data_IF_054151213431
#
_entry.id   IF_054151213431
#
_cell.length_a   1.000
_cell.length_b   1.000
_cell.length_c   1.000
_cell.angle_alpha   90.00
_cell.angle_beta   90.00
_cell.angle_gamma   90.00
#
_symmetry.space_group_name_H-M   'P 1'
#
loop_
_entity.id
_entity.type
_entity.pdbx_description
1 polymer ?
#
# COMPACT_ATOMS: atom_id res chain seq x y z
N UNK A 1 -4.32 39.95 -17.54
CA UNK A 1 -5.95 39.05 -17.95
C UNK A 1 -6.05 38.86 -19.27
N UNK A 2 -5.49 37.77 -19.30
CA UNK A 2 -5.60 36.99 -20.27
C UNK A 2 -4.87 35.55 -20.21
N UNK A 3 -5.86 34.82 -21.42
CA UNK A 3 -5.35 32.99 -21.00
C UNK A 3 -6.11 31.81 -19.74
N UNK A 4 -7.18 32.75 -19.71
CA UNK A 4 -8.47 31.12 -19.24
C UNK A 4 -8.91 30.56 -20.64
N UNK A 5 -7.67 29.58 -21.25
CA UNK A 5 -7.67 28.97 -22.26
C UNK A 5 -8.67 27.41 -22.05
N UNK A 6 -9.67 27.61 -22.20
CA UNK A 6 -11.20 26.53 -22.13
C UNK A 6 -11.03 25.58 -22.40
N UNK A 7 -10.55 24.47 -21.82
CA UNK A 7 -10.26 22.88 -22.03
C UNK A 7 -11.40 22.58 -22.79
N UNK A 8 -11.44 22.72 -24.02
CA UNK A 8 -12.49 21.95 -24.99
C UNK A 8 -11.84 20.53 -24.84
N UNK A 9 -12.82 19.77 -24.15
CA UNK A 9 -12.29 17.85 -24.55
C UNK A 9 -13.00 17.42 -25.47
N UNK A 10 -12.04 17.23 -26.32
CA UNK A 10 -12.75 15.92 -27.68
C UNK A 10 -14.07 14.94 -27.42
N UNK A 11 -14.68 14.93 -28.00
CA UNK A 11 -15.43 13.25 -28.23
C UNK A 11 -14.76 12.02 -27.49
N UNK A 12 -13.40 12.45 -28.43
CA UNK A 12 -12.83 10.63 -28.76
C UNK A 12 -11.16 11.37 -28.31
N UNK A 13 -10.65 10.74 -27.31
CA UNK A 13 -9.18 11.25 -27.14
C UNK A 13 -8.08 9.97 -27.21
N UNK A 14 -7.61 9.98 -28.14
CA UNK A 14 -5.77 8.83 -27.76
C UNK A 14 -5.71 8.30 -26.89
N UNK A 15 -6.08 7.22 -26.58
CA UNK A 15 -4.98 6.48 -25.21
C UNK A 15 -4.15 6.85 -24.79
N UNK A 16 -2.77 7.30 -26.05
CA UNK A 16 -1.41 7.64 -25.27
C UNK A 16 -1.50 8.91 -24.53
N UNK A 17 -2.46 9.95 -24.78
CA UNK A 17 -2.81 11.08 -24.00
C UNK A 17 -3.30 10.44 -22.57
N UNK A 18 -4.14 9.80 -22.92
CA UNK A 18 -5.16 9.43 -21.45
C UNK A 18 -4.32 8.83 -20.24
N UNK A 19 -2.61 7.99 -20.98
CA UNK A 19 -1.92 7.25 -20.00
C UNK A 19 -0.69 8.11 -19.69
N UNK A 20 -1.18 8.96 -20.56
CA UNK A 20 0.48 10.39 -19.99
C UNK A 20 0.51 10.31 -18.68
N UNK A 21 1.37 10.28 -18.51
CA UNK A 21 1.90 10.30 -16.51
C UNK A 21 2.44 11.79 -15.93
N UNK A 22 2.27 12.97 -15.13
CA UNK A 22 2.89 13.82 -15.12
C UNK A 22 4.40 13.26 -14.40
N UNK A 23 5.23 14.26 -14.80
CA UNK A 23 6.71 13.73 -14.59
C UNK A 23 7.23 13.62 -13.11
N UNK A 24 6.32 14.12 -12.38
CA UNK A 24 6.71 13.71 -10.73
C UNK A 24 5.84 12.81 -10.69
N UNK A 25 4.85 11.96 -10.75
CA UNK A 25 3.64 10.97 -10.39
C UNK A 25 4.74 9.45 -11.33
N UNK A 26 5.44 9.94 -12.36
CA UNK A 26 5.85 8.99 -13.03
C UNK A 26 7.24 8.56 -12.38
N UNK A 27 7.92 9.57 -11.12
CA UNK A 27 9.23 9.12 -10.44
C UNK A 27 8.66 8.43 -9.25
N UNK A 28 7.31 8.98 -8.86
CA UNK A 28 7.36 8.11 -7.38
C UNK A 28 6.13 7.06 -7.66
N UNK A 29 5.61 6.43 -8.41
CA UNK A 29 4.42 5.57 -8.19
C UNK A 29 5.42 4.26 -8.07
N UNK A 30 6.20 3.71 -7.81
CA UNK A 30 6.78 2.76 -7.73
C UNK A 30 6.68 2.94 -5.89
N UNK A 31 7.59 4.35 -5.13
CA UNK A 31 7.78 4.64 -4.42
C UNK A 31 6.36 4.44 -3.52
N UNK A 32 5.30 5.29 -3.94
CA UNK A 32 3.98 5.59 -3.61
C UNK A 32 3.57 3.73 -3.35
N UNK A 33 3.68 2.59 -4.43
CA UNK A 33 3.17 1.91 -4.31
C UNK A 33 3.60 0.83 -3.17
N UNK A 34 4.68 0.98 -2.74
CA UNK A 34 5.42 0.28 -2.06
C UNK A 34 5.59 0.81 -0.64
N UNK A 35 5.59 1.92 -0.26
CA UNK A 35 4.58 2.52 0.79
C UNK A 35 3.18 1.63 1.17
N UNK A 36 2.36 1.97 -0.14
CA UNK A 36 0.52 1.28 -0.10
C UNK A 36 1.02 -0.14 0.33
N UNK A 37 2.12 -0.94 -0.35
CA UNK A 37 2.45 -2.46 0.58
C UNK A 37 2.55 -2.46 1.32
N UNK A 38 3.28 -1.64 2.05
CA UNK A 38 4.09 -1.90 3.79
C UNK A 38 2.82 -1.37 4.86
N UNK A 39 2.26 -0.17 4.16
CA UNK A 39 1.21 0.35 5.34
C UNK A 39 -0.14 -0.68 5.20
N UNK A 40 -0.99 -1.25 4.44
CA UNK A 40 -1.49 -2.15 3.93
C UNK A 40 -1.10 -3.07 4.44
N UNK A 41 -0.26 -4.10 3.98
CA UNK A 41 0.30 -5.40 4.38
C UNK A 41 -0.46 -6.10 3.88
N UNK A 42 -0.29 -7.81 4.72
CA UNK A 42 -1.28 -8.39 4.50
C UNK A 42 -1.35 -9.67 2.86
N UNK A 43 -2.58 -9.37 2.32
CA UNK A 43 -2.33 -9.86 1.00
C UNK A 43 -1.90 -9.56 -0.54
N UNK A 44 -2.03 -8.28 -0.08
CA UNK A 44 -1.41 -7.21 -1.03
C UNK A 44 0.06 -7.24 -0.92
N UNK A 45 0.59 -7.36 -0.01
CA UNK A 45 2.31 -7.43 0.41
C UNK A 45 2.48 -9.00 -0.39
N UNK A 46 1.66 -9.68 -0.21
CA UNK A 46 2.07 -11.31 -0.10
C UNK A 46 1.74 -11.82 -1.71
N UNK A 47 0.88 -10.83 -2.69
CA UNK A 47 0.73 -11.38 -3.80
C UNK A 47 2.37 -10.68 -4.73
N UNK A 48 2.17 -9.28 -3.77
CA UNK A 48 3.90 -8.85 -4.53
C UNK A 48 5.01 -9.51 -3.78
N UNK A 49 5.00 -10.67 -2.92
CA UNK A 49 6.48 -11.15 -2.07
C UNK A 49 7.42 -10.79 -2.95
N UNK A 50 7.14 -11.16 -4.31
CA UNK A 50 8.60 -11.52 -5.10
C UNK A 50 9.50 -10.13 -5.49
N UNK A 51 8.69 -8.95 -5.26
CA UNK A 51 9.42 -7.68 -5.50
C UNK A 51 10.43 -7.34 -3.69
N UNK A 52 9.86 -7.97 -2.64
CA UNK A 52 10.64 -7.70 -1.59
C UNK A 52 11.99 -9.18 -1.08
N UNK A 53 11.19 -10.40 -1.59
CA UNK A 53 12.46 -11.29 -1.37
C UNK A 53 13.19 -11.42 -2.54
N UNK A 54 14.52 -10.85 -2.36
CA UNK A 54 15.43 -11.18 -3.26
C UNK A 54 16.44 -12.56 -3.37
N UNK A 55 16.27 -12.90 -5.19
CA UNK A 55 16.98 -14.27 -5.04
C UNK A 55 18.39 -13.98 -4.88
N UNK A 56 18.73 -15.22 -4.33
CA UNK A 56 20.11 -15.48 -3.88
C UNK A 56 20.76 -15.80 -5.59
N UNK A 57 22.36 -15.55 -5.36
CA UNK A 57 22.98 -16.10 -6.54
C UNK A 57 23.23 -17.31 -6.32
N UNK A 58 23.10 -18.24 -7.88
CA UNK A 58 23.27 -19.15 -7.87
C UNK A 58 21.96 -20.23 -6.96
N UNK A 59 20.74 -19.71 -6.76
CA UNK A 59 19.62 -20.13 -6.23
C UNK A 59 18.88 -20.68 -7.06
N UNK A 60 18.21 -22.33 -7.08
CA UNK A 60 17.19 -22.99 -8.09
C UNK A 60 15.98 -22.42 -7.70
N UNK A 61 15.20 -22.29 -8.94
CA UNK A 61 13.99 -22.03 -8.84
C UNK A 61 13.07 -22.51 -7.98
N UNK A 62 13.34 -23.82 -7.89
CA UNK A 62 12.54 -24.43 -6.72
C UNK A 62 12.98 -24.38 -5.62
N UNK A 63 13.87 -23.69 -4.79
CA UNK A 63 14.01 -23.40 -3.91
C UNK A 63 14.04 -21.99 -3.59
N UNK A 64 13.92 -21.08 -4.30
CA UNK A 64 13.50 -20.09 -4.61
C UNK A 64 11.87 -20.06 -4.17
N UNK A 65 11.63 -20.63 -5.05
CA UNK A 65 9.76 -20.88 -4.72
C UNK A 65 8.94 -21.70 -3.45
N UNK A 66 10.06 -22.23 -2.70
CA UNK A 66 10.18 -23.00 -1.49
C UNK A 66 10.04 -21.45 -0.51
N UNK A 67 11.06 -20.59 -0.75
CA UNK A 67 11.28 -19.32 0.52
C UNK A 67 9.74 -18.53 -0.02
N UNK A 68 9.79 -18.44 -0.89
CA UNK A 68 8.25 -17.15 -1.23
C UNK A 68 7.02 -17.75 -0.51
N UNK A 69 6.93 -18.93 -0.32
CA UNK A 69 6.28 -19.89 0.57
C UNK A 69 6.28 -19.59 1.58
N UNK A 70 6.81 -19.03 2.51
CA UNK A 70 7.39 -18.79 3.61
C UNK A 70 7.23 -17.39 3.91
N UNK A 71 6.93 -16.59 2.88
CA UNK A 71 6.51 -15.36 3.17
C UNK A 71 5.96 -14.96 4.42
N UNK A 72 6.73 -13.87 5.58
CA UNK A 72 6.46 -13.91 6.92
C UNK A 72 6.59 -11.84 6.49
N UNK A 73 5.28 -11.30 7.15
CA UNK A 73 5.25 -10.03 7.56
C UNK A 73 4.58 -9.23 8.68
N UNK A 74 5.57 -9.01 9.64
CA UNK A 74 4.80 -8.03 10.89
C UNK A 74 4.60 -6.65 10.11
N UNK A 75 3.25 -6.00 10.17
CA UNK A 75 2.71 -5.01 9.91
C UNK A 75 2.86 -3.74 10.66
N UNK A 76 4.20 -3.70 11.29
CA UNK A 76 4.59 -2.49 11.95
C UNK A 76 4.34 -1.21 11.44
N UNK A 77 4.54 -0.67 10.23
CA UNK A 77 4.87 0.69 9.51
C UNK A 77 3.31 0.90 10.00
N UNK A 78 2.19 -0.08 8.88
CA UNK A 78 0.59 0.57 8.90
C UNK A 78 0.53 1.06 10.92
N UNK A 79 0.90 -0.48 11.53
CA UNK A 79 0.44 -0.47 12.83
C UNK A 79 0.53 1.19 13.63
N UNK A 80 2.19 1.22 13.61
CA UNK A 80 2.65 2.73 14.03
C UNK A 80 1.56 3.43 13.73
N UNK A 81 1.42 3.91 12.26
CA UNK A 81 0.66 5.31 11.73
C UNK A 81 -0.86 5.26 11.65
N UNK A 82 -1.48 4.25 12.31
CA UNK A 82 -2.36 3.84 12.80
C UNK A 82 -3.00 4.54 14.53
N UNK A 83 -1.39 4.21 15.27
CA UNK A 83 -1.60 4.65 16.72
C UNK A 83 -1.41 5.80 16.34
N UNK A 84 -0.54 6.58 15.78
CA UNK A 84 -0.66 8.10 15.90
C UNK A 84 -1.97 8.87 14.94
N UNK A 85 -2.41 8.28 14.39
CA UNK A 85 -3.73 8.90 13.58
C UNK A 85 -4.46 8.74 15.13
N UNK A 86 -4.94 7.54 15.54
CA UNK A 86 -5.90 7.54 16.42
C UNK A 86 -4.84 8.78 17.59
N UNK A 87 -3.81 8.76 18.00
CA UNK A 87 -3.26 10.28 18.72
C UNK A 87 -3.75 11.60 18.23
N UNK A 88 -3.93 11.97 17.15
CA UNK A 88 -4.16 12.67 16.23
C UNK A 88 -5.32 13.16 16.50
N UNK A 89 -6.53 12.18 16.70
CA UNK A 89 -7.53 12.04 16.27
C UNK A 89 -8.54 11.74 17.17
N UNK A 90 -7.79 11.60 18.51
CA UNK A 90 -8.49 11.64 20.11
C UNK A 90 -9.04 12.29 20.35
N UNK A 91 -8.34 14.07 20.30
CA UNK A 91 -8.97 15.29 20.84
C UNK A 91 -10.04 15.78 19.89
N UNK A 92 -11.17 16.02 20.46
CA UNK A 92 -12.28 16.87 20.07
C UNK A 92 -11.76 18.14 18.84
N UNK A 93 -12.43 17.93 17.81
CA UNK A 93 -11.92 18.77 16.76
C UNK A 93 -13.08 20.13 16.78
N UNK A 94 -13.19 21.27 17.15
CA UNK A 94 -13.80 21.82 17.26
C UNK A 94 -14.03 22.76 15.62
N UNK A 95 -14.87 23.01 14.96
CA UNK A 95 -14.99 23.88 13.71
C UNK A 95 -15.83 25.47 14.32
N UNK A 96 -14.93 26.32 14.65
CA UNK A 96 -15.58 27.62 14.76
C UNK A 96 -16.04 28.02 13.63
N UNK A 97 -16.95 29.28 13.31
CA UNK A 97 -17.14 30.18 12.38
C UNK A 97 -18.38 29.13 11.27
N UNK A 98 -18.37 27.74 11.64
CA UNK A 98 -19.43 27.48 10.82
C UNK A 98 -21.04 27.44 11.60
N UNK A 99 -22.31 28.21 11.54
CA UNK A 99 -23.47 28.33 11.98
C UNK A 99 -23.98 27.03 11.87
N UNK A 100 -24.85 27.16 13.27
CA UNK A 100 -25.62 25.64 13.36
C UNK A 100 -26.36 25.61 11.96
N UNK A 101 -26.59 25.72 10.99
CA UNK A 101 -26.70 25.24 10.21
C UNK A 101 -27.50 23.81 10.01
N UNK A 102 -28.58 23.38 10.00
CA UNK A 102 -28.91 21.73 9.54
C UNK A 102 -28.46 20.66 8.54
N UNK A 103 -27.60 21.94 7.47
CA UNK A 103 -26.64 21.47 6.42
C UNK A 103 -25.31 21.05 6.80
N UNK A 104 -24.57 21.65 8.15
CA UNK A 104 -23.44 21.29 8.62
C UNK A 104 -23.28 20.14 9.22
N UNK A 105 -24.85 19.97 9.69
CA UNK A 105 -25.19 18.83 11.07
C UNK A 105 -25.24 17.25 10.50
N UNK A 106 -26.19 17.54 8.91
CA UNK A 106 -26.05 16.33 7.82
C UNK A 106 -24.71 16.00 8.05
N UNK A 107 -24.36 17.17 6.87
CA UNK A 107 -23.02 16.56 6.35
C UNK A 107 -21.64 15.86 7.12
N UNK A 108 -21.91 16.30 8.42
CA UNK A 108 -20.76 15.74 9.10
C UNK A 108 -21.08 14.45 9.52
N UNK A 109 -22.54 13.86 9.79
CA UNK A 109 -23.32 12.12 9.43
C UNK A 109 -22.55 11.77 8.41
N UNK A 110 -22.57 12.26 7.16
CA UNK A 110 -22.41 11.17 6.16
C UNK A 110 -21.41 12.82 4.88
N UNK A 111 -19.91 12.64 5.45
CA UNK A 111 -19.51 13.35 4.51
C UNK A 111 -19.22 12.93 2.74
N UNK A 112 -19.62 11.60 2.56
CA UNK A 112 -19.06 10.40 1.14
C UNK A 112 -20.35 10.15 0.72
N UNK A 113 -21.70 11.03 0.83
CA UNK A 113 -23.10 10.22 0.49
C UNK A 113 -23.23 8.64 1.32
N UNK A 114 -22.84 8.05 1.93
CA UNK A 114 -22.88 6.64 2.34
C UNK A 114 -22.78 6.09 3.91
N UNK A 115 -23.21 6.98 4.38
CA UNK A 115 -22.75 7.52 6.22
C UNK A 115 -21.60 7.43 6.41
N UNK A 116 -20.73 7.61 5.86
CA UNK A 116 -18.79 8.04 6.96
C UNK A 116 -19.67 9.34 7.49
N UNK A 117 -18.69 8.85 8.48
CA UNK A 117 -19.15 9.78 9.85
C UNK A 117 -17.57 11.32 9.20
N UNK A 118 -17.44 12.55 9.65
CA UNK A 118 -16.67 12.91 9.76
C UNK A 118 -15.46 12.76 10.05
N UNK A 119 -15.15 11.73 11.13
CA UNK A 119 -14.25 11.54 12.48
C UNK A 119 -13.35 10.54 10.98
N UNK A 120 -14.15 9.62 10.80
CA UNK A 120 -13.81 8.46 9.96
C UNK A 120 -13.18 9.15 8.74
N UNK A 121 -13.71 9.89 8.04
CA UNK A 121 -13.07 10.71 6.71
C UNK A 121 -11.51 11.50 7.32
N UNK A 122 -11.84 12.68 8.41
CA UNK A 122 -10.18 12.86 8.56
C UNK A 122 -9.22 11.56 9.28
N UNK A 123 -9.98 10.53 9.95
CA UNK A 123 -8.72 9.45 10.29
C UNK A 123 -7.98 9.13 8.85
N UNK A 124 -9.05 8.88 7.96
CA UNK A 124 -8.53 8.27 6.52
C UNK A 124 -7.32 9.39 5.80
N UNK A 125 -8.13 10.71 6.02
CA UNK A 125 -6.96 11.83 5.66
C UNK A 125 -6.21 11.56 5.91
N UNK A 126 -5.52 11.77 7.63
CA UNK A 126 -4.74 11.79 8.04
C UNK A 126 -3.66 10.52 8.16
N UNK A 127 -4.27 9.08 7.58
CA UNK A 127 -3.52 8.02 7.13
C UNK A 127 -3.02 7.98 6.13
N UNK A 128 -3.75 8.72 4.68
CA UNK A 128 -3.61 9.02 3.35
C UNK A 128 -2.32 9.98 3.87
N UNK A 129 -2.39 11.16 4.34
CA UNK A 129 -1.12 12.09 4.85
C UNK A 129 0.46 11.60 5.22
N UNK A 130 0.12 11.31 6.38
CA UNK A 130 1.25 10.24 7.28
C UNK A 130 1.81 9.33 6.35
N UNK A 131 1.21 8.56 5.19
CA UNK A 131 1.33 7.54 4.35
C UNK A 131 2.69 8.13 2.96
N UNK A 132 1.54 8.76 2.35
CA UNK A 132 2.05 9.34 0.83
C UNK A 132 2.76 10.81 1.08
N UNK A 133 2.76 11.44 2.25
CA UNK A 133 3.28 12.83 2.46
C UNK A 133 2.05 13.87 2.06
N UNK A 134 1.21 13.61 0.97
CA UNK A 134 -0.09 14.15 0.50
C UNK A 134 -1.65 13.72 -0.16
N UNK A 135 -2.72 14.19 -0.03
CA UNK A 135 -3.67 13.28 -0.98
C UNK A 135 -4.62 14.46 -1.10
N UNK A 136 -5.23 13.77 -2.57
CA UNK A 136 -6.40 14.75 -3.11
C UNK A 136 -7.99 14.53 -2.91
N UNK A 137 -8.17 15.38 -1.75
CA UNK A 137 -9.76 15.81 -1.67
C UNK A 137 -10.39 16.16 -2.62
N UNK A 138 -11.72 15.57 -3.83
CA UNK A 138 -12.65 15.99 -4.50
C UNK A 138 -13.76 16.24 -3.56
N UNK A 139 -14.26 17.35 -3.88
CA UNK A 139 -15.75 17.75 -3.32
C UNK A 139 -16.46 17.84 -4.55
N UNK A 140 -17.59 17.24 -4.85
CA UNK A 140 -18.17 17.30 -6.05
C UNK A 140 -19.69 17.15 -5.26
N UNK A 141 -20.67 17.84 -6.13
CA UNK A 141 -22.55 17.90 -5.49
C UNK A 141 -23.29 16.69 -6.38
N UNK A 142 -23.92 16.03 -6.36
CA UNK A 142 -24.72 15.33 -7.13
C UNK A 142 -25.61 16.68 -8.12
N UNK A 143 -25.78 15.71 -9.41
CA UNK A 143 -26.50 16.38 -10.21
C UNK A 143 -27.72 16.32 -9.98
N UNK A 144 -28.66 17.36 -10.27
CA UNK A 144 -30.20 17.25 -9.43
C UNK A 144 -30.74 16.48 -10.59
N UNK A 145 -32.13 15.58 -10.30
CA UNK A 145 -32.82 15.05 -10.81
C UNK A 145 -34.01 15.93 -11.42
N UNK A 146 -34.10 16.53 -12.54
CA UNK A 146 -34.79 17.28 -12.99
C UNK A 146 -34.35 19.11 -12.99
N UNK A 147 -35.40 20.25 -13.36
CA UNK A 147 -35.02 21.34 -13.50
C UNK A 147 -35.26 22.01 -12.25
N UNK A 148 -34.32 21.81 -11.30
CA UNK A 148 -34.39 22.91 -10.00
C UNK A 148 -34.41 24.16 -10.52
N UNK A 149 -35.54 24.92 -9.99
CA UNK A 149 -36.30 26.26 -10.00
C UNK A 149 -35.70 27.24 -8.90
N UNK A 150 -35.39 26.55 -7.85
CA UNK A 150 -34.89 27.44 -6.72
C UNK A 150 -34.02 26.87 -5.32
N UNK A 151 -33.59 27.06 -4.77
CA UNK A 151 -32.79 26.89 -3.55
C UNK A 151 -33.38 26.09 -2.41
N UNK A 152 -35.10 26.03 -2.81
CA UNK A 152 -36.17 25.52 -1.82
C UNK A 152 -36.02 24.10 -1.98
N UNK A 153 -36.55 24.02 -3.39
CA UNK A 153 -36.57 22.40 -4.22
C UNK A 153 -35.14 21.72 -3.86
N UNK A 154 -33.96 22.10 -3.96
CA UNK A 154 -32.53 22.03 -3.59
C UNK A 154 -32.72 21.10 -2.66
N UNK A 155 -32.93 21.98 -1.65
CA UNK A 155 -32.99 21.20 -0.43
C UNK A 155 -34.04 20.25 -0.21
N UNK A 156 -35.32 20.04 -0.64
CA UNK A 156 -36.01 19.39 -0.29
C UNK A 156 -35.86 17.86 -1.72
N UNK A 157 -34.49 18.41 -2.69
CA UNK A 157 -34.11 16.75 -2.80
C UNK A 157 -32.88 16.48 -2.25
N UNK A 158 -32.35 16.72 -1.07
CA UNK A 158 -31.48 15.99 -0.08
C UNK A 158 -30.28 16.24 -0.82
N UNK A 159 -29.51 16.96 -2.24
CA UNK A 159 -28.60 16.95 -2.77
C UNK A 159 -27.41 18.02 -1.82
N UNK A 160 -26.68 17.06 -1.08
CA UNK A 160 -25.85 17.34 0.07
C UNK A 160 -24.40 16.93 -0.78
N UNK A 161 -23.46 17.91 -0.83
CA UNK A 161 -22.08 17.82 -1.51
C UNK A 161 -21.77 16.63 -0.95
N UNK A 162 -20.10 15.76 -1.40
CA UNK A 162 -19.83 14.57 -0.88
C UNK A 162 -18.22 15.11 -1.12
N UNK A 163 -17.64 14.77 -0.29
CA UNK A 163 -16.07 14.30 -0.45
C UNK A 163 -15.84 12.98 -0.42
N UNK A 164 -14.44 13.37 -1.81
CA UNK A 164 -14.31 11.58 -1.86
C UNK A 164 -12.19 11.95 -2.23
N UNK A 165 -11.77 10.92 -0.89
CA UNK A 165 -10.52 10.95 -1.00
C UNK A 165 -9.88 10.08 -2.17
N UNK A 166 -8.67 10.91 -2.49
CA UNK A 166 -7.66 9.93 -3.63
C UNK A 166 -6.51 10.08 -3.30
N UNK A 167 -5.73 8.81 -3.43
CA UNK A 167 -4.62 8.62 -3.30
C UNK A 167 -3.41 9.31 -4.14
N UNK A 168 -2.28 9.63 -4.02
CA UNK A 168 -1.36 10.32 -5.10
C UNK A 168 -1.36 9.12 -6.36
N UNK A 169 -0.97 7.87 -6.55
CA UNK A 169 -1.34 7.17 -7.55
C UNK A 169 -2.59 6.86 -8.40
N UNK A 170 -3.88 7.57 -7.83
CA UNK A 170 -5.20 7.68 -8.24
C UNK A 170 -4.95 8.68 -9.68
N UNK A 171 -4.21 9.77 -8.64
CA UNK A 171 -3.36 10.75 -9.90
C UNK A 171 -2.30 10.23 -11.43
N UNK A 172 -2.96 10.63 -12.75
CA UNK A 172 -2.00 10.33 -13.16
C UNK A 172 -1.75 11.62 -13.58
N UNK A 173 -2.18 12.44 -14.06
CA UNK A 173 -1.57 13.97 -14.50
C UNK A 173 -2.46 15.12 -13.75
N UNK A 174 -1.86 16.10 -13.40
CA UNK A 174 -2.55 17.47 -12.73
C UNK A 174 -1.78 18.79 -13.53
N UNK A 175 -2.83 20.06 -13.51
CA UNK A 175 -1.97 21.30 -13.58
C UNK A 175 -2.19 21.78 -12.08
N UNK A 176 -1.02 22.91 -12.15
CA UNK A 176 -0.66 23.87 -10.85
C UNK A 176 -0.96 24.81 -11.29
N UNK A 177 -1.57 26.02 -11.14
CA UNK A 177 -1.90 27.47 -11.24
C UNK A 177 -0.43 28.53 -10.83
N UNK A 178 -0.23 29.96 -10.62
CA UNK A 178 0.76 30.55 -10.18
C UNK A 178 0.40 30.64 -8.68
N UNK A 179 -0.78 30.12 -8.06
CA UNK A 179 -0.72 30.08 -6.57
C UNK A 179 -0.53 28.75 -6.58
N UNK A 180 0.40 28.07 -6.42
CA UNK A 180 0.50 26.65 -6.16
C UNK A 180 -0.73 25.95 -6.24
N UNK A 181 -2.23 25.79 -6.62
CA UNK A 181 -3.51 25.77 -6.59
C UNK A 181 -3.39 24.83 -7.38
N UNK A 182 -4.45 23.81 -7.57
CA UNK A 182 -4.38 22.68 -8.57
C UNK A 182 -5.48 23.56 -9.37
N UNK A 183 -5.07 23.47 -11.27
CA UNK A 183 -5.86 24.16 -11.95
C UNK A 183 -6.86 22.88 -12.74
N UNK A 184 -5.98 21.70 -12.97
CA UNK A 184 -7.37 20.69 -13.31
C UNK A 184 -6.43 19.03 -13.02
N UNK A 185 -6.88 18.37 -13.14
CA UNK A 185 -6.37 16.52 -12.35
C UNK A 185 -6.99 16.01 -13.35
N UNK A 186 -6.15 14.68 -13.68
CA UNK A 186 -6.61 13.49 -14.56
C UNK A 186 -6.51 12.23 -13.42
N UNK A 187 -7.58 11.96 -13.11
CA UNK A 187 -7.47 10.57 -12.20
C UNK A 187 -7.81 9.19 -13.04
N UNK A 188 -7.35 8.38 -12.65
CA UNK A 188 -7.04 6.90 -13.59
C UNK A 188 -7.80 6.00 -12.57
N UNK A 189 -8.92 5.17 -12.94
CA UNK A 189 -9.66 3.98 -12.15
C UNK A 189 -9.61 2.89 -12.99
N UNK A 190 -9.49 2.01 -12.22
CA UNK A 190 -9.71 0.82 -13.07
C UNK A 190 -10.27 -0.41 -11.89
N UNK A 191 -12.00 -1.07 -12.05
CA UNK A 191 -12.50 -1.42 -11.35
C UNK A 191 -12.93 -2.60 -12.35
N UNK A 192 -13.03 -4.12 -11.47
CA UNK A 192 -13.52 -5.13 -11.92
C UNK A 192 -14.81 -4.82 -11.64
N UNK A 193 -16.26 -5.31 -12.64
CA UNK A 193 -17.45 -5.37 -12.03
C UNK A 193 -17.74 -6.77 -12.97
N UNK A 194 -18.36 -7.03 -11.87
CA UNK A 194 -19.17 -8.50 -12.33
C UNK A 194 -20.41 -8.00 -11.85
N UNK A 195 -21.24 -8.66 -13.49
CA UNK A 195 -22.94 -8.92 -13.40
C UNK A 195 -22.73 -10.29 -13.13
N UNK A 196 -23.78 -10.57 -12.85
CA UNK A 196 -24.80 -12.03 -12.12
C UNK A 196 -24.76 -12.76 -13.92
N UNK A 197 -25.27 -11.56 -14.82
CA UNK A 197 -24.89 -12.26 -16.31
C UNK A 197 -24.19 -12.29 -17.19
N UNK A 198 -23.10 -11.93 -16.37
CA UNK A 198 -21.57 -11.68 -17.83
C UNK A 198 -20.73 -12.12 -17.03
N UNK A 199 -19.35 -12.53 -17.81
CA UNK A 199 -18.37 -12.64 -17.66
C UNK A 199 -17.91 -11.17 -16.91
N UNK A 200 -16.82 -11.61 -15.82
CA UNK A 200 -16.05 -10.13 -15.60
C UNK A 200 -15.15 -9.64 -16.26
N UNK A 201 -15.90 -8.30 -15.98
CA UNK A 201 -15.74 -7.30 -16.94
C UNK A 201 -14.60 -6.08 -16.17
N UNK A 202 -13.69 -5.59 -16.74
CA UNK A 202 -12.95 -4.51 -16.28
C UNK A 202 -12.82 -3.15 -16.91
N UNK A 203 -13.15 -2.29 -16.25
CA UNK A 203 -14.02 -0.93 -16.46
C UNK A 203 -12.54 -0.45 -16.26
N UNK A 204 -12.22 0.71 -17.47
CA UNK A 204 -11.30 1.36 -17.13
C UNK A 204 -11.77 3.00 -17.40
N UNK A 205 -11.20 4.03 -16.58
CA UNK A 205 -12.08 5.38 -16.54
C UNK A 205 -11.07 6.30 -15.99
N UNK A 206 -11.06 7.81 -17.38
CA UNK A 206 -9.91 8.51 -16.76
C UNK A 206 -11.34 9.78 -16.38
N UNK A 207 -10.63 10.13 -15.85
CA UNK A 207 -11.78 11.64 -15.12
C UNK A 207 -10.72 12.83 -15.45
N UNK A 208 -11.12 13.94 -16.26
CA UNK A 208 -10.64 15.28 -15.95
C UNK A 208 -11.46 15.89 -15.28
N UNK A 209 -10.76 16.73 -14.29
CA UNK A 209 -11.59 17.77 -13.71
C UNK A 209 -10.60 18.89 -13.40
N UNK A 210 -11.37 20.40 -14.34
CA UNK A 210 -10.91 21.38 -14.36
C UNK A 210 -11.85 22.45 -13.61
N UNK A 211 -11.88 23.38 -13.91
CA UNK A 211 -12.69 24.82 -13.19
C UNK A 211 -14.13 24.81 -13.47
N UNK A 212 -14.60 24.39 -14.31
CA UNK A 212 -15.57 24.19 -15.32
C UNK A 212 -16.54 22.75 -15.20
N UNK A 213 -15.42 21.46 -15.71
CA UNK A 213 -16.23 20.58 -16.13
C UNK A 213 -15.17 19.64 -15.55
N UNK A 214 -16.41 18.36 -15.50
CA UNK A 214 -16.01 17.07 -14.69
C UNK A 214 -16.51 15.82 -16.54
N UNK A 215 -15.55 15.82 -16.68
CA UNK A 215 -15.05 14.85 -17.76
C UNK A 215 -15.03 13.45 -17.57
N UNK A 216 -15.54 12.57 -17.83
CA UNK A 216 -15.12 11.46 -18.44
C UNK A 216 -15.22 10.35 -19.81
N UNK A 217 -14.06 9.84 -19.67
CA UNK A 217 -13.64 8.82 -20.72
C UNK A 217 -13.99 7.16 -20.22
N UNK A 218 -14.44 6.47 -20.71
CA UNK A 218 -14.68 5.45 -19.76
C UNK A 218 -14.28 4.14 -21.11
N UNK A 219 -13.89 2.88 -20.84
CA UNK A 219 -14.15 1.74 -21.67
C UNK A 219 -14.25 0.51 -20.67
N UNK A 220 -14.95 -0.24 -21.55
CA UNK A 220 -15.42 -1.81 -20.98
C UNK A 220 -14.51 -2.82 -21.68
N UNK A 221 -13.54 -3.49 -20.80
CA UNK A 221 -12.70 -4.31 -21.53
C UNK A 221 -13.76 -5.54 -20.80
N UNK A 222 -13.55 -6.85 -22.15
CA UNK A 222 -14.57 -7.54 -21.50
C UNK A 222 -14.04 -8.83 -21.16
N UNK A 223 -12.90 -8.97 -21.96
CA UNK A 223 -12.10 -9.93 -21.90
C UNK A 223 -10.59 -9.87 -21.49
N UNK A 224 -9.87 -10.32 -20.67
CA UNK A 224 -8.37 -10.13 -20.22
C UNK A 224 -7.40 -9.89 -21.34
N UNK A 225 -7.71 -10.56 -22.05
CA UNK A 225 -7.07 -10.46 -23.26
C UNK A 225 -7.01 -9.38 -24.41
N UNK A 226 -8.01 -8.77 -24.45
CA UNK A 226 -8.97 -7.72 -25.36
C UNK A 226 -7.89 -6.78 -24.96
N UNK A 227 -6.81 -6.06 -26.10
CA UNK A 227 -6.11 -5.19 -26.01
C UNK A 227 -6.81 -3.73 -25.75
N UNK A 228 -6.50 -2.94 -24.92
CA UNK A 228 -7.48 -1.53 -24.86
C UNK A 228 -6.80 -0.42 -25.99
N UNK A 229 -8.37 -0.24 -26.81
CA UNK A 229 -8.23 0.23 -28.16
C UNK A 229 -7.67 1.28 -28.38
N UNK A 230 -7.18 1.73 -29.09
CA UNK A 230 -6.18 3.07 -29.21
C UNK A 230 -6.98 4.43 -29.17
N UNK A 231 -8.31 4.40 -29.38
CA UNK A 231 -9.11 5.66 -29.20
C UNK A 231 -10.31 5.84 -28.46
N UNK A 232 -10.51 5.94 -27.26
CA UNK A 232 -11.60 6.13 -26.25
C UNK A 232 -12.51 7.44 -26.34
N UNK A 233 -13.66 7.08 -26.23
CA UNK A 233 -14.86 7.71 -26.04
C UNK A 233 -15.30 8.67 -24.95
N UNK A 234 -15.76 9.85 -24.63
CA UNK A 234 -16.11 10.27 -23.81
C UNK A 234 -17.63 9.60 -23.64
N UNK A 235 -17.71 9.26 -21.96
CA UNK A 235 -19.14 9.18 -21.78
C UNK A 235 -19.88 10.21 -21.30
N UNK A 236 -19.40 10.91 -20.57
CA UNK A 236 -20.09 12.43 -20.05
C UNK A 236 -19.15 13.34 -19.76
N UNK A 237 -19.72 14.69 -19.78
CA UNK A 237 -19.24 16.01 -19.64
C UNK A 237 -20.22 16.68 -19.01
N UNK A 238 -19.73 16.99 -17.51
CA UNK A 238 -20.93 17.57 -16.35
C UNK A 238 -20.29 19.02 -16.22
N UNK A 239 -21.21 20.46 -16.13
CA UNK A 239 -20.60 21.53 -15.84
C UNK A 239 -21.50 21.47 -13.97
N UNK A 240 -19.69 21.57 -13.39
CA UNK A 240 -20.48 21.96 -11.98
C UNK A 240 -20.46 23.73 -11.40
N UNK A 241 -19.91 24.54 -12.39
CA UNK A 241 -20.12 26.23 -11.89
C UNK A 241 -19.81 26.27 -10.80
N UNK A 242 -18.61 25.91 -10.33
CA UNK A 242 -18.09 25.96 -8.92
C UNK A 242 -16.72 27.40 -9.30
N UNK A 243 -16.49 27.53 -10.05
CA UNK A 243 -15.68 28.83 -11.25
C UNK A 243 -13.80 28.14 -11.00
N UNK A 244 -13.83 27.03 -10.16
CA UNK A 244 -12.35 26.46 -10.18
C UNK A 244 -12.11 25.05 -9.95
N UNK A 245 -11.31 24.53 -10.10
CA UNK A 245 -11.06 22.95 -9.78
C UNK A 245 -11.26 22.74 -8.40
N UNK A 246 -12.73 21.94 -7.88
CA UNK A 246 -13.27 21.24 -6.98
C UNK A 246 -12.26 19.89 -6.35
N UNK A 247 -10.99 20.20 -6.64
CA UNK A 247 -9.72 19.37 -5.76
C UNK A 247 -8.92 20.02 -5.26
N UNK A 248 -8.59 19.65 -4.09
CA UNK A 248 -7.86 19.94 -3.28
C UNK A 248 -6.46 19.52 -2.85
N UNK A 249 -5.20 19.94 -3.31
CA UNK A 249 -4.47 19.17 -2.72
C UNK A 249 -3.71 19.47 -1.24
N UNK A 250 -3.97 18.46 -0.57
CA UNK A 250 -3.22 18.55 0.96
C UNK A 250 -1.93 17.92 1.16
N UNK A 251 -0.76 18.68 1.58
CA UNK A 251 0.41 18.29 1.90
C UNK A 251 1.36 18.36 3.67
N UNK A 252 1.54 17.14 3.95
CA UNK A 252 2.41 17.58 4.52
C UNK A 252 3.88 18.23 4.81
N UNK A 253 4.37 18.85 4.99
CA UNK A 253 5.49 19.50 5.15
C UNK A 253 6.61 17.76 5.01
N UNK A 254 7.76 18.42 4.50
CA UNK A 254 8.97 16.70 4.50
C UNK A 254 8.86 16.10 5.92
N UNK A 255 9.90 17.56 6.52
CA UNK A 255 9.88 16.78 8.23
C UNK A 255 8.51 15.89 8.35
N UNK A 256 7.30 15.96 8.45
CA UNK A 256 6.58 15.50 8.98
C UNK A 256 5.56 14.34 7.91
N UNK A 257 6.27 13.89 6.79
CA UNK A 257 6.38 12.44 6.41
C UNK A 257 6.74 11.49 6.29
N UNK A 258 5.56 11.02 7.71
CA UNK A 258 6.14 9.92 8.83
C UNK A 258 6.48 8.80 7.78
N UNK A 259 5.89 8.51 6.71
CA UNK A 259 5.80 7.19 5.82
C UNK A 259 7.43 6.92 4.82
N UNK A 260 7.75 8.18 4.53
CA UNK A 260 8.96 8.56 3.64
C UNK A 260 10.24 8.24 4.96
N UNK A 261 10.17 9.11 5.63
CA UNK A 261 11.08 8.55 7.20
C UNK A 261 11.13 7.75 7.71
N UNK A 262 9.99 6.45 7.53
CA UNK A 262 10.47 4.93 8.29
C UNK A 262 10.14 4.05 7.17
N UNK A 263 10.07 3.91 5.39
CA UNK A 263 9.91 3.31 4.64
C UNK A 263 11.17 2.43 4.54
N UNK A 264 12.19 2.51 4.74
CA UNK A 264 13.63 1.64 4.78
C UNK A 264 13.51 1.02 5.61
N UNK A 265 13.47 1.75 6.94
CA UNK A 265 13.75 0.95 8.17
C UNK A 265 12.56 -0.35 7.85
N UNK A 266 11.50 0.26 7.12
CA UNK A 266 9.93 -0.81 7.42
C UNK A 266 10.82 -2.22 6.18
N UNK A 267 10.98 -1.84 5.69
CA UNK A 267 12.06 -2.67 4.06
C UNK A 267 13.25 -3.44 4.58
N UNK A 268 13.86 -2.84 5.34
CA UNK A 268 14.72 -3.35 5.84
C UNK A 268 14.49 -4.86 7.24
N UNK A 269 13.19 -4.67 7.93
CA UNK A 269 12.55 -5.42 8.74
C UNK A 269 11.99 -6.18 7.94
N UNK A 270 11.45 -6.14 6.87
CA UNK A 270 10.62 -7.58 6.41
C UNK A 270 12.06 -8.14 5.61
N UNK A 271 12.93 -7.47 5.01
CA UNK A 271 14.08 -8.31 4.92
C UNK A 271 14.73 -9.04 5.66
N UNK A 272 15.17 -9.14 6.78
CA UNK A 272 15.45 -9.67 7.98
C UNK A 272 14.94 -10.36 8.64
N UNK A 273 13.43 -10.24 8.78
CA UNK A 273 12.59 -11.35 9.13
C UNK A 273 12.63 -12.17 8.52
N UNK A 274 12.04 -12.08 6.82
CA UNK A 274 12.03 -13.25 6.14
C UNK A 274 13.21 -14.23 5.82
N UNK A 275 14.60 -13.67 5.74
CA UNK A 275 15.88 -14.57 6.08
C UNK A 275 16.04 -15.24 6.60
N UNK A 276 15.74 -14.61 8.30
CA UNK A 276 15.02 -15.42 9.89
C UNK A 276 14.00 -16.34 9.68
N UNK A 277 13.48 -15.91 8.96
CA UNK A 277 12.58 -17.11 8.88
C UNK A 277 12.51 -18.25 8.14
N UNK A 278 13.70 -18.17 7.07
CA UNK A 278 14.18 -19.19 5.84
C UNK A 278 15.55 -19.73 6.76
N UNK A 279 15.92 -18.95 7.28
CA UNK A 279 17.54 -20.03 8.19
C UNK A 279 16.70 -20.56 8.89
N UNK A 280 16.26 -20.13 10.32
CA UNK A 280 15.24 -21.18 11.22
C UNK A 280 14.51 -22.23 10.42
N UNK A 281 14.31 -22.18 9.39
CA UNK A 281 13.51 -23.55 8.79
C UNK A 281 14.35 -24.41 8.06
N UNK A 282 15.45 -23.77 7.65
CA UNK A 282 17.02 -24.61 7.30
C UNK A 282 17.07 -25.15 8.90
N UNK A 283 17.49 -24.68 9.53
CA UNK A 283 18.50 -25.01 10.60
C UNK A 283 17.23 -25.85 11.87
N UNK A 284 16.07 -26.33 11.29
CA UNK A 284 15.08 -27.03 11.90
C UNK A 284 14.97 -28.54 10.76
N UNK A 285 15.57 -28.62 9.33
CA UNK A 285 15.46 -29.46 9.13
C UNK A 285 17.18 -30.39 8.84
N UNK A 286 18.16 -29.28 9.30
CA UNK A 286 19.44 -30.13 9.46
C UNK A 286 20.17 -30.26 10.66
N UNK A 287 19.43 -31.37 11.34
CA UNK A 287 19.96 -31.57 12.17
C UNK A 287 21.79 -32.65 12.32
N UNK A 288 22.74 -32.54 12.32
CA UNK A 288 24.07 -32.93 12.06
C UNK A 288 24.25 -33.79 13.53
N UNK A 289 24.10 -35.14 13.30
CA UNK A 289 24.91 -35.92 14.53
C UNK A 289 26.68 -35.93 14.51
N UNK A 290 27.55 -36.07 15.51
CA UNK A 290 28.25 -36.07 15.79
C UNK A 290 28.90 -37.47 16.06
N UNK A 291 29.16 -38.72 15.84
CA UNK A 291 29.71 -39.38 16.28
C UNK A 291 31.42 -39.69 16.41
N UNK A 292 32.20 -39.62 18.20
CA UNK A 292 33.51 -39.22 18.09
C UNK A 292 34.00 -40.14 17.83
N UNK A 293 35.05 -40.01 17.10
CA UNK A 293 36.21 -41.14 16.45
C UNK A 293 37.08 -41.45 17.66
N UNK A 294 36.51 -43.17 17.89
CA UNK A 294 37.25 -43.52 19.27
C UNK A 294 39.01 -44.22 18.59
N UNK A 295 39.74 -42.85 18.76
CA UNK A 295 40.92 -43.53 18.48
C UNK A 295 41.45 -44.23 20.52
N UNK A 296 41.13 -45.21 20.54
CA UNK A 296 41.77 -45.82 22.10
C UNK A 296 43.40 -45.56 21.85
N UNK A 297 43.65 -44.99 22.31
CA UNK A 297 45.28 -44.43 22.84
C UNK A 297 45.67 -45.76 23.70
N UNK A 298 45.23 -46.88 24.60
CA UNK A 298 45.52 -47.71 25.60
C UNK A 298 45.11 -48.87 25.38
N UNK A 299 46.63 -49.64 25.58
CA UNK A 299 46.33 -51.11 24.91
C UNK A 299 45.51 -52.21 25.92
N UNK A 300 44.31 -51.71 26.90
CA UNK A 300 44.11 -51.82 28.26
C UNK A 300 42.27 -51.94 28.20
N UNK A 301 42.00 -50.83 26.61
CA UNK A 301 40.45 -51.27 27.33
C UNK A 301 40.01 -51.80 25.55
N UNK A 302 39.20 -53.42 26.18
CA UNK A 302 38.67 -53.92 25.54
C UNK A 302 37.39 -53.47 24.82
N UNK A 303 36.95 -53.31 23.77
CA UNK A 303 36.33 -52.48 22.68
C UNK A 303 34.89 -53.11 23.36
N UNK A 304 34.09 -53.00 24.12
CA UNK A 304 32.52 -53.12 24.03
C UNK A 304 31.94 -51.89 22.85
N UNK A 305 31.94 -52.35 21.83
CA UNK A 305 31.15 -51.46 21.21
C UNK A 305 30.18 -51.03 21.51
N UNK A 306 29.63 -50.23 21.76
CA UNK A 306 28.69 -49.69 21.48
C UNK A 306 28.19 -48.91 20.53
N UNK A 307 27.93 -50.09 19.58
CA UNK A 307 26.84 -49.79 18.21
C UNK A 307 25.73 -48.44 18.91
N UNK A 308 26.29 -47.49 18.57
CA UNK A 308 24.72 -46.44 18.55
C UNK A 308 24.08 -46.92 17.84
N UNK A 309 22.86 -48.38 17.38
CA UNK A 309 22.33 -48.54 16.50
C UNK A 309 21.34 -47.45 16.48
N UNK A 310 20.98 -46.89 15.06
CA UNK A 310 20.74 -45.80 14.72
C UNK A 310 19.10 -45.74 15.07
N UNK A 311 18.61 -46.42 15.83
CA UNK A 311 17.17 -46.61 16.81
C UNK A 311 17.26 -45.95 17.99
N UNK A 312 18.54 -45.57 18.42
CA UNK A 312 18.67 -44.90 20.27
C UNK A 312 18.89 -42.92 19.62
N UNK A 313 18.72 -43.08 18.35
CA UNK A 313 18.61 -41.17 18.16
C UNK A 313 17.19 -41.02 17.54
N UNK A 314 16.55 -40.61 18.92
CA UNK A 314 15.42 -39.99 18.41
C UNK A 314 15.19 -38.89 18.08
N UNK A 315 14.88 -38.88 16.60
CA UNK A 315 15.16 -37.17 15.98
C UNK A 315 13.82 -37.40 15.02
N UNK A 316 12.97 -36.92 14.89
CA UNK A 316 11.94 -36.48 14.22
C UNK A 316 12.15 -36.25 13.15
N UNK A 317 13.50 -35.97 12.62
CA UNK A 317 13.53 -35.26 10.96
C UNK A 317 13.81 -36.05 10.02
N UNK A 318 13.53 -35.76 9.03
CA UNK A 318 13.35 -36.67 8.16
C UNK A 318 15.03 -37.03 7.01
N UNK A 319 15.87 -36.19 7.43
CA UNK A 319 17.36 -36.46 6.99
C UNK A 319 18.13 -36.23 8.36
N UNK A 320 19.27 -37.09 8.30
CA UNK A 320 20.13 -37.06 8.95
C UNK A 320 21.45 -37.37 8.01
N UNK A 321 22.53 -36.57 8.22
CA UNK A 321 23.71 -36.56 7.85
C UNK A 321 24.77 -36.89 9.41
N UNK A 322 25.54 -38.07 8.96
CA UNK A 322 26.70 -38.90 10.09
C UNK A 322 27.85 -38.12 9.07
N UNK A 323 28.76 -37.89 9.74
CA UNK A 323 30.02 -37.53 9.04
C UNK A 323 31.47 -37.56 10.17
N UNK A 324 33.03 -37.88 10.17
CA UNK A 324 33.60 -38.18 10.80
C UNK A 324 34.76 -37.34 10.70
N UNK A 325 35.80 -36.78 11.52
CA UNK A 325 36.90 -35.88 11.10
C UNK A 325 36.36 -34.36 11.08
N UNK A 326 35.23 -34.26 11.13
CA UNK A 326 35.22 -32.40 11.11
C UNK A 326 35.67 -31.68 12.01
N UNK A 327 36.69 -30.65 12.11
CA UNK A 327 36.77 -29.66 13.41
C UNK A 327 35.76 -28.19 12.59
N UNK A 328 34.71 -27.69 13.54
CA UNK A 328 34.05 -27.09 13.93
C UNK A 328 34.54 -25.10 14.17
N UNK A 329 34.55 -24.54 12.74
CA UNK A 329 34.32 -23.02 13.12
C UNK A 329 32.95 -22.96 13.35
N UNK A 330 32.27 -23.46 14.30
CA UNK A 330 30.74 -22.61 14.59
C UNK A 330 30.63 -21.22 14.79
N UNK A 331 29.90 -20.96 13.78
CA UNK A 331 29.34 -19.22 14.11
C UNK A 331 28.90 -19.01 15.77
N UNK A 332 29.47 -19.16 16.65
CA UNK A 332 28.83 -19.79 17.67
C UNK A 332 27.72 -18.81 17.91
N UNK A 333 26.09 -19.56 18.39
CA UNK A 333 24.57 -19.72 18.67
C UNK A 333 24.41 -18.26 19.09
N UNK A 334 25.12 -17.31 20.05
CA UNK A 334 25.48 -15.69 20.21
C UNK A 334 24.77 -14.99 19.05
N UNK A 335 25.54 -15.22 17.93
CA UNK A 335 25.41 -14.65 16.36
C UNK A 335 23.95 -14.27 16.24
N UNK A 336 23.12 -15.84 15.71
CA UNK A 336 22.14 -16.01 15.58
C UNK A 336 20.67 -15.19 16.62
N UNK A 337 21.70 -15.05 17.75
CA UNK A 337 20.73 -14.69 19.30
C UNK A 337 20.32 -13.36 19.49
N UNK A 338 21.89 -12.63 19.30
CA UNK A 338 21.92 -11.17 18.90
C UNK A 338 21.87 -10.50 17.94
N UNK A 339 21.66 -11.53 16.73
CA UNK A 339 21.35 -10.59 15.37
C UNK A 339 20.00 -10.89 15.08
N UNK A 340 19.29 -11.18 15.46
CA UNK A 340 17.55 -11.84 15.48
C UNK A 340 16.50 -10.90 16.34
N UNK A 341 16.84 -11.35 17.45
CA UNK A 341 15.66 -10.36 18.73
C UNK A 341 15.99 -8.96 18.57
N UNK A 342 17.55 -8.45 19.46
CA UNK A 342 17.97 -7.41 19.78
C UNK A 342 17.67 -6.33 18.51
N UNK A 343 18.01 -6.93 17.17
CA UNK A 343 17.55 -6.32 15.76
C UNK A 343 16.50 -6.44 15.78
N UNK A 344 15.55 -7.19 15.76
CA UNK A 344 14.54 -6.95 14.99
C UNK A 344 13.63 -5.98 15.82
N UNK A 345 13.90 -5.83 17.26
CA UNK A 345 13.11 -5.06 18.15
C UNK A 345 13.90 -3.66 17.96
N UNK A 346 14.73 -3.83 18.22
CA UNK A 346 15.87 -2.57 17.81
C UNK A 346 14.89 -1.33 16.62
N UNK A 347 15.00 -2.41 15.25
CA UNK A 347 14.51 -1.75 14.26
C UNK A 347 12.93 -1.10 14.39
N UNK A 348 12.10 -1.82 14.94
CA UNK A 348 10.39 -2.07 15.33
C UNK A 348 10.65 -0.74 16.43
N UNK A 349 11.24 -0.49 17.38
CA UNK A 349 11.19 0.74 18.25
C UNK A 349 11.97 1.87 17.57
N UNK A 350 12.91 1.69 16.46
CA UNK A 350 13.10 3.10 15.45
C UNK A 350 12.06 3.55 14.68
N UNK A 351 11.58 2.69 14.11
CA UNK A 351 9.93 2.61 13.74
C UNK A 351 8.89 3.57 13.92
N UNK A 352 8.94 2.86 15.28
CA UNK A 352 7.78 3.47 16.30
C UNK A 352 8.15 4.76 16.49
N UNK A 353 9.49 5.13 17.00
CA UNK A 353 10.37 6.39 17.78
C UNK A 353 9.75 7.35 16.72
N UNK A 354 10.31 6.87 15.19
CA UNK A 354 10.14 7.74 14.06
C UNK A 354 8.62 8.29 14.04
N UNK A 355 8.24 7.15 14.12
CA UNK A 355 6.27 7.97 14.01
C UNK A 355 5.97 8.58 14.93
N UNK A 356 6.41 8.55 15.88
CA UNK A 356 5.81 9.14 17.24
C UNK A 356 6.40 10.63 17.87
N UNK A 357 7.70 10.72 17.55
CA UNK A 357 8.34 11.63 17.52
C UNK A 357 7.52 13.10 16.82
#
# INVERSE_FOLDING_TARGET
>A
MELLQYYTYPEILSREILDKKHPNVEKNIEFWDTLGDLVEGGFRLYEKRRCYVERRPDEEDVLYNKRLKKFVYTNILGDAIRDFVVKLTSSPMYSKGLGDDDFWLRFRKSVNGKNKKEKDFINNLFKMLLTYGHCYVFVDKPTPKGIIRNRLEERLQKIDPYCVLYKPEDIIDYGIDDNDSISWVKIYSKKTISLPTSVYSVKHSWVYIDSNYITTYEYLQKNKDEELPRDISRVSQISHKNNRCPVLKLELPHELWTGNNAFLKSIQYLQIENGWTDTASLAGYIQRIFTPSNNADSPNETYEGRNIEIEDVKSSNAHIMIGSGFEFKEAQGSSLKTLSHDVLDKIERQIKSIVSS
#
